data_IF_833195193069
#
_entry.id   IF_833195193069
#
_cell.length_a   1.000
_cell.length_b   1.000
_cell.length_c   1.000
_cell.angle_alpha   90.00
_cell.angle_beta   90.00
_cell.angle_gamma   90.00
#
_symmetry.space_group_name_H-M   'P 1'
#
loop_
_entity.id
_entity.type
_entity.pdbx_description
1 polymer ?
#
# COMPACT_ATOMS: atom_id res chain seq x y z
N UNK A 1 15.46 1.41 -4.23
CA UNK A 1 15.58 2.80 -3.05
C UNK A 1 14.96 2.79 -2.50
N UNK A 2 15.29 3.03 -1.17
CA UNK A 2 14.16 2.89 0.26
C UNK A 2 13.33 3.77 0.44
N UNK A 3 12.82 3.05 1.45
CA UNK A 3 11.24 4.47 1.38
C UNK A 3 10.54 4.05 2.46
N UNK A 4 11.56 3.34 3.53
CA UNK A 4 10.40 3.24 5.00
C UNK A 4 10.51 4.23 5.87
N UNK A 5 9.66 5.04 5.74
CA UNK A 5 9.62 6.50 6.50
C UNK A 5 9.86 6.88 8.05
N UNK A 6 9.62 7.76 8.41
CA UNK A 6 9.92 8.03 9.49
C UNK A 6 8.54 8.53 10.04
N UNK A 7 7.87 7.63 10.71
CA UNK A 7 6.48 7.56 10.84
C UNK A 7 5.70 7.08 12.17
N UNK A 8 4.31 7.56 12.39
CA UNK A 8 3.68 6.47 13.72
C UNK A 8 3.59 4.98 13.39
N UNK A 9 4.06 4.23 14.57
CA UNK A 9 3.93 3.05 14.58
C UNK A 9 3.37 2.10 13.75
N UNK A 10 3.29 1.19 12.81
CA UNK A 10 2.26 0.76 12.35
C UNK A 10 1.31 -0.09 13.09
N UNK A 11 1.60 -0.74 14.06
CA UNK A 11 0.96 -1.60 15.10
C UNK A 11 0.14 -1.10 15.40
N UNK A 12 0.49 -0.13 16.33
CA UNK A 12 0.00 0.61 16.82
C UNK A 12 -1.43 1.58 16.44
N UNK A 13 -1.13 2.42 15.18
CA UNK A 13 -1.95 2.73 14.32
C UNK A 13 -3.34 1.91 13.89
N UNK A 14 -3.14 0.65 13.56
CA UNK A 14 -3.66 -0.55 13.34
C UNK A 14 -4.20 -1.00 14.29
N UNK A 15 -4.74 -0.58 15.16
CA UNK A 15 -4.95 -0.85 16.47
C UNK A 15 -5.57 0.07 16.94
N UNK A 16 -5.51 1.53 16.38
CA UNK A 16 -6.55 2.72 16.48
C UNK A 16 -7.44 2.49 15.75
N UNK A 17 -8.75 2.25 16.26
CA UNK A 17 -9.77 1.67 15.01
C UNK A 17 -10.71 3.38 14.40
N UNK A 18 -10.32 4.10 15.02
CA UNK A 18 -10.58 5.73 15.11
C UNK A 18 -9.41 6.37 13.69
N UNK A 19 -8.54 5.93 13.78
CA UNK A 19 -7.45 6.35 12.94
C UNK A 19 -6.87 5.68 11.55
N UNK A 20 -7.06 6.51 10.43
CA UNK A 20 -6.55 5.89 8.74
C UNK A 20 -4.96 5.34 9.10
N UNK A 21 -5.34 3.80 8.56
CA UNK A 21 -3.95 3.28 7.97
C UNK A 21 -3.46 3.70 6.52
N UNK A 22 -3.00 4.27 5.95
CA UNK A 22 -2.38 4.45 4.49
C UNK A 22 -0.57 3.58 4.51
N UNK A 23 -1.03 2.70 3.62
CA UNK A 23 0.78 1.78 3.47
C UNK A 23 1.87 2.97 3.02
N UNK A 24 2.93 2.72 3.66
CA UNK A 24 3.97 3.25 4.07
C UNK A 24 4.54 3.79 2.92
N UNK A 25 4.37 3.08 1.50
CA UNK A 25 5.02 3.47 -0.08
C UNK A 25 4.18 4.73 -0.35
N UNK A 26 2.84 5.26 0.31
CA UNK A 26 2.01 5.97 -0.18
C UNK A 26 2.14 7.20 0.54
N UNK A 27 2.75 7.30 1.81
CA UNK A 27 2.46 8.59 2.90
C UNK A 27 3.32 9.94 2.20
N UNK A 28 4.14 9.78 1.22
CA UNK A 28 4.86 10.82 0.44
C UNK A 28 4.44 11.24 -0.77
N UNK A 29 5.28 11.58 -1.43
CA UNK A 29 5.65 11.83 -2.92
C UNK A 29 5.00 10.20 -3.50
N UNK A 30 4.16 10.37 -4.31
CA UNK A 30 4.46 9.29 -5.47
C UNK A 30 6.13 9.32 -6.54
N UNK A 31 6.49 7.61 -6.16
CA UNK A 31 7.99 7.47 -6.17
C UNK A 31 8.26 6.88 -7.73
N UNK A 32 7.09 7.50 -8.59
CA UNK A 32 6.94 7.48 -9.91
C UNK A 32 7.92 8.81 -10.43
N UNK A 33 7.61 9.45 -9.29
CA UNK A 33 7.98 11.24 -9.74
C UNK A 33 9.67 11.21 -9.34
N UNK A 34 10.14 10.38 -8.54
CA UNK A 34 11.33 10.49 -8.17
C UNK A 34 12.57 9.55 -8.86
N UNK A 35 11.81 8.16 -8.94
CA UNK A 35 12.52 7.31 -9.76
C UNK A 35 12.67 7.27 -11.29
N UNK A 36 11.58 7.57 -12.07
CA UNK A 36 11.70 7.66 -13.47
C UNK A 36 13.06 8.99 -13.54
N UNK A 37 12.78 10.13 -13.31
CA UNK A 37 13.64 11.08 -13.98
C UNK A 37 15.28 10.42 -13.40
N UNK A 38 15.37 9.76 -12.13
CA UNK A 38 16.93 9.48 -11.61
C UNK A 38 17.38 8.17 -12.90
N UNK A 39 16.68 7.73 -12.67
CA UNK A 39 16.81 6.09 -13.83
C UNK A 39 17.26 6.99 -15.24
N UNK A 40 16.27 7.86 -15.92
CA UNK A 40 16.64 8.98 -16.77
C UNK A 40 18.00 9.40 -16.59
N UNK A 41 18.41 9.58 -15.88
CA UNK A 41 19.62 10.56 -15.35
C UNK A 41 20.82 9.73 -15.96
N UNK A 42 20.61 8.08 -15.39
CA UNK A 42 21.95 7.60 -15.15
C UNK A 42 21.66 6.52 -16.65
N UNK A 43 20.54 6.39 -17.29
CA UNK A 43 20.76 5.85 -18.72
C UNK A 43 21.83 7.47 -19.59
N UNK A 44 21.48 8.48 -19.20
CA UNK A 44 21.90 9.48 -19.83
C UNK A 44 23.72 9.22 -19.78
N UNK A 45 23.87 9.03 -17.99
CA UNK A 45 25.66 9.04 -18.00
C UNK A 45 25.98 7.53 -18.36
N UNK A 46 25.43 7.09 -18.65
CA UNK A 46 25.63 5.49 -19.57
C UNK A 46 26.14 5.62 -20.85
N UNK A 47 24.86 6.55 -21.52
CA UNK A 47 25.35 7.02 -22.71
C UNK A 47 26.57 8.20 -23.08
N UNK A 48 26.72 9.03 -22.17
CA UNK A 48 27.61 10.12 -22.21
C UNK A 48 29.32 9.20 -22.22
N UNK A 49 29.05 8.01 -21.38
CA UNK A 49 30.06 7.22 -21.04
C UNK A 49 30.78 6.39 -22.27
N UNK A 50 29.75 5.85 -23.37
CA UNK A 50 29.92 4.35 -24.44
C UNK A 50 29.06 5.06 -25.90
N UNK A 51 28.71 6.62 -26.10
CA UNK A 51 28.38 7.03 -26.97
C UNK A 51 26.98 6.66 -27.33
N UNK A 52 26.19 6.41 -28.66
CA UNK A 52 25.28 6.13 -28.94
C UNK A 52 24.57 5.07 -27.78
N UNK A 53 23.12 4.71 -27.75
CA UNK A 53 22.58 3.64 -26.83
C UNK A 53 21.14 3.94 -26.65
N UNK A 54 20.26 3.18 -27.11
CA UNK A 54 19.25 2.81 -26.85
C UNK A 54 18.46 2.43 -25.82
N UNK A 55 17.48 3.02 -24.95
CA UNK A 55 17.01 2.86 -23.20
C UNK A 55 15.78 3.01 -23.80
N UNK A 56 14.92 2.35 -22.71
CA UNK A 56 14.09 3.17 -21.93
C UNK A 56 13.65 2.66 -20.95
N UNK A 57 13.36 3.84 -19.95
CA UNK A 57 13.00 3.73 -18.71
C UNK A 57 11.30 3.30 -18.10
N UNK A 58 12.03 2.65 -17.16
CA UNK A 58 10.19 2.27 -16.67
C UNK A 58 10.22 1.72 -15.02
N UNK A 59 8.88 1.95 -14.20
CA UNK A 59 8.92 2.15 -13.09
C UNK A 59 7.47 1.74 -12.92
N UNK A 60 7.15 0.57 -12.09
CA UNK A 60 5.50 -0.12 -12.20
C UNK A 60 4.54 -0.10 -13.56
N UNK A 61 4.17 1.16 -14.00
CA UNK A 61 3.39 1.79 -14.98
C UNK A 61 3.65 0.51 -16.23
N UNK A 62 4.45 -0.53 -16.54
CA UNK A 62 4.74 -1.02 -17.76
C UNK A 62 4.00 -2.02 -17.43
N UNK A 63 4.12 -2.47 -18.64
CA UNK A 63 3.65 -4.33 -18.55
C UNK A 63 4.74 -4.90 -18.92
N UNK A 64 5.69 -4.67 -17.80
CA UNK A 64 7.05 -5.66 -17.21
C UNK A 64 6.81 -6.39 -15.99
N UNK A 65 7.52 -7.52 -15.98
CA UNK A 65 7.71 -8.16 -14.17
C UNK A 65 8.65 -7.75 -13.83
N UNK A 66 8.14 -6.48 -13.60
CA UNK A 66 9.96 -5.59 -12.44
C UNK A 66 10.42 -6.83 -11.48
N UNK A 67 9.31 -7.54 -10.53
CA UNK A 67 9.86 -8.31 -9.66
C UNK A 67 10.69 -9.48 -10.09
N UNK A 68 10.10 -10.39 -10.81
CA UNK A 68 11.17 -11.16 -11.89
C UNK A 68 12.34 -11.13 -11.84
N UNK A 69 12.53 -9.60 -12.92
CA UNK A 69 13.28 -9.14 -13.44
C UNK A 69 14.38 -8.70 -12.30
N UNK A 70 14.21 -8.54 -11.36
CA UNK A 70 14.74 -7.77 -10.13
C UNK A 70 15.44 -9.10 -8.99
N UNK A 71 14.72 -10.62 -9.20
CA UNK A 71 15.15 -11.59 -8.93
C UNK A 71 16.34 -12.31 -9.74
N UNK A 72 16.17 -12.18 -10.70
CA UNK A 72 17.12 -12.45 -12.00
C UNK A 72 18.44 -11.85 -11.96
N UNK A 73 18.23 -10.37 -11.56
CA UNK A 73 19.68 -9.68 -11.46
C UNK A 73 20.22 -9.67 -10.02
N UNK A 74 19.49 -10.53 -9.54
CA UNK A 74 20.48 -10.97 -7.91
C UNK A 74 20.11 -9.85 -7.02
N UNK A 75 18.90 -8.90 -7.48
CA UNK A 75 18.87 -7.76 -6.48
C UNK A 75 17.88 -8.22 -4.89
N UNK A 76 17.78 -9.66 -5.08
CA UNK A 76 17.23 -10.35 -4.57
C UNK A 76 16.36 -11.76 -4.27
N UNK A 77 15.32 -12.47 -3.12
CA UNK A 77 14.44 -13.15 -3.80
C UNK A 77 13.03 -12.85 -3.31
N UNK A 78 12.44 -13.63 -4.21
CA UNK A 78 10.78 -13.54 -3.85
C UNK A 78 10.22 -14.26 -2.79
N UNK A 79 9.40 -13.14 -1.65
CA UNK A 79 9.01 -13.75 -0.68
C UNK A 79 7.46 -14.38 -0.67
N UNK A 80 7.02 -15.04 0.30
CA UNK A 80 5.79 -16.11 0.15
C UNK A 80 4.64 -14.70 0.19
N UNK A 81 4.99 -13.62 0.58
CA UNK A 81 4.07 -12.94 0.00
C UNK A 81 4.03 -12.05 -1.25
N UNK A 82 5.04 -12.73 -2.20
CA UNK A 82 5.46 -11.70 -3.80
C UNK A 82 6.15 -10.64 -3.82
N UNK A 83 6.54 -10.22 -2.58
CA UNK A 83 7.02 -8.81 -3.16
C UNK A 83 9.07 -9.28 -2.89
N UNK A 84 9.58 -8.53 -3.54
CA UNK A 84 11.01 -8.69 -3.42
C UNK A 84 11.55 -8.71 -2.28
N UNK A 85 12.35 -9.22 -1.82
CA UNK A 85 13.31 -9.20 -0.04
C UNK A 85 14.41 -9.10 -0.56
N UNK A 86 15.48 -8.06 -0.53
CA UNK A 86 16.96 -8.05 -0.20
C UNK A 86 17.19 -8.29 0.86
N UNK A 87 18.95 -8.66 1.41
CA UNK A 87 19.32 -9.04 2.15
C UNK A 87 19.36 -7.97 3.56
N UNK A 88 19.73 -6.88 2.56
CA UNK A 88 19.94 -5.69 3.77
C UNK A 88 18.88 -4.54 4.00
N UNK A 89 18.30 -4.01 2.85
CA UNK A 89 17.18 -3.31 2.68
C UNK A 89 15.22 -4.04 3.53
N UNK A 90 15.67 -5.16 3.34
CA UNK A 90 14.00 -5.99 3.56
C UNK A 90 13.43 -6.10 2.84
N UNK A 91 12.58 -5.26 2.06
CA UNK A 91 11.47 -5.68 1.23
C UNK A 91 10.73 -4.00 0.97
N UNK A 92 11.35 -2.68 1.56
CA UNK A 92 11.21 -1.63 2.01
C UNK A 92 12.20 -1.46 0.87
N UNK A 93 11.44 -1.17 -0.62
CA UNK A 93 12.56 -0.37 -1.34
C UNK A 93 11.55 -0.51 -2.68
N UNK A 94 11.96 0.57 -3.60
CA UNK A 94 10.97 0.64 -4.92
C UNK A 94 11.94 -0.06 -6.16
N UNK A 95 11.21 -0.77 -6.90
CA UNK A 95 11.61 -1.13 -8.17
C UNK A 95 11.98 0.05 -9.39
N UNK A 96 12.66 -0.17 -9.94
CA UNK A 96 12.54 0.24 -11.39
C UNK A 96 13.65 -0.35 -12.71
N UNK A 97 13.79 -0.10 -14.04
CA UNK A 97 14.15 -0.86 -14.84
C UNK A 97 14.97 -0.16 -15.87
N UNK A 98 16.31 -0.16 -16.08
CA UNK A 98 16.70 0.92 -17.60
C UNK A 98 16.63 -0.51 -18.72
N UNK A 99 15.91 -0.40 -19.68
CA UNK A 99 16.04 -1.65 -20.74
C UNK A 99 16.78 -0.84 -21.58
N UNK A 100 18.04 -1.51 -22.20
CA UNK A 100 19.39 -0.94 -23.04
C UNK A 100 19.22 -2.32 -24.35
N UNK A 101 20.05 -1.65 -25.26
CA UNK A 101 20.52 -2.53 -26.24
C UNK A 101 21.82 -2.89 -25.82
N UNK A 102 22.43 -2.81 -24.81
CA UNK A 102 24.42 -3.44 -24.86
C UNK A 102 24.00 -4.46 -24.14
N UNK A 103 24.70 -5.31 -24.83
CA UNK A 103 24.81 -6.85 -24.48
C UNK A 103 25.83 -7.04 -22.86
N UNK A 104 24.98 -6.55 -21.69
CA UNK A 104 25.46 -6.87 -20.30
C UNK A 104 25.66 -8.08 -19.93
N UNK A 105 26.44 -8.61 -19.43
CA UNK A 105 26.54 -9.76 -18.47
C UNK A 105 25.50 -9.96 -17.79
N UNK A 106 24.90 -11.07 -17.38
CA UNK A 106 23.79 -11.49 -16.59
C UNK A 106 24.27 -11.34 -15.13
N UNK A 107 23.16 -10.66 -14.11
CA UNK A 107 24.22 -11.38 -12.35
C UNK A 107 23.60 -12.51 -12.36
N UNK A 108 24.00 -13.20 -11.24
CA UNK A 108 23.61 -14.21 -10.41
C UNK A 108 22.09 -14.01 -9.35
N UNK A 109 21.16 -14.94 -9.85
CA UNK A 109 20.12 -14.91 -8.63
C UNK A 109 20.82 -15.33 -7.29
N UNK A 110 20.03 -14.57 -6.14
CA UNK A 110 20.04 -14.60 -5.05
C UNK A 110 19.38 -16.03 -4.33
N UNK A 111 19.75 -16.61 -3.35
CA UNK A 111 19.08 -17.89 -2.70
C UNK A 111 17.83 -17.50 -2.26
N UNK A 112 16.65 -18.28 -2.10
CA UNK A 112 15.42 -18.07 -1.26
C UNK A 112 16.05 -18.05 0.02
N UNK A 113 15.09 -17.62 0.74
CA UNK A 113 15.52 -17.33 2.81
C UNK A 113 14.23 -17.14 3.78
N UNK A 114 13.46 -17.90 2.96
CA UNK A 114 12.35 -17.61 3.55
C UNK A 114 11.98 -19.18 4.05
N UNK A 115 12.90 -20.60 3.89
CA UNK A 115 12.80 -21.43 4.79
C UNK A 115 11.33 -21.74 4.67
N UNK A 116 10.84 -22.34 6.15
CA UNK A 116 9.65 -22.87 6.66
C UNK A 116 8.36 -21.66 7.02
N UNK A 117 9.43 -20.50 7.10
CA UNK A 117 8.33 -19.19 7.59
C UNK A 117 7.02 -18.98 7.04
N UNK A 118 6.04 -18.82 7.61
CA UNK A 118 4.65 -18.52 7.33
C UNK A 118 4.22 -17.46 7.75
N UNK A 119 4.90 -16.46 8.69
CA UNK A 119 4.00 -15.22 8.91
C UNK A 119 3.24 -14.57 8.46
N UNK A 120 3.62 -14.09 6.99
CA UNK A 120 2.95 -13.02 6.36
C UNK A 120 1.29 -14.12 5.60
N UNK A 121 1.71 -15.13 5.41
CA UNK A 121 0.08 -16.06 4.95
C UNK A 121 -0.40 -15.54 6.42
N UNK A 122 0.04 -15.90 7.72
CA UNK A 122 -0.79 -16.36 8.79
C UNK A 122 -1.21 -14.54 9.39
N UNK A 123 -0.69 -13.88 9.00
CA UNK A 123 -1.04 -12.26 9.45
C UNK A 123 -1.81 -11.87 8.52
N UNK A 124 -2.49 -12.38 6.99
CA UNK A 124 -2.85 -12.24 6.39
C UNK A 124 -4.71 -11.62 6.15
N UNK A 125 -5.42 -10.31 6.77
CA UNK A 125 -6.66 -10.64 7.28
C UNK A 125 -6.95 -10.87 6.49
N UNK A 126 -7.22 -11.03 4.96
CA UNK A 126 -7.91 -12.01 3.83
C UNK A 126 -8.00 -13.12 3.44
N UNK A 127 -6.92 -13.69 4.42
CA UNK A 127 -6.10 -14.82 3.56
C UNK A 127 -6.05 -14.48 2.22
N UNK A 128 -5.76 -13.44 1.95
CA UNK A 128 -5.44 -13.35 0.59
C UNK A 128 -3.82 -14.07 0.11
N UNK A 129 -3.10 -14.52 0.93
CA UNK A 129 -1.68 -15.39 0.26
C UNK A 129 -2.38 -17.14 0.29
N UNK A 130 -2.76 -17.54 -0.65
CA UNK A 130 -3.23 -18.54 -0.64
C UNK A 130 -2.55 -19.58 -0.71
N UNK A 131 -1.73 -19.61 -0.75
CA UNK A 131 -0.51 -20.77 -0.79
C UNK A 131 1.07 -19.28 -1.07
N UNK A 132 2.02 -19.69 -0.81
CA UNK A 132 3.30 -19.53 -1.08
C UNK A 132 3.76 -19.32 -2.19
N UNK A 133 4.21 -17.91 -2.26
CA UNK A 133 4.32 -17.36 -3.57
C UNK A 133 3.09 -16.89 -4.36
N UNK A 134 1.74 -17.48 -3.95
CA UNK A 134 0.47 -17.40 -4.86
C UNK A 134 -0.44 -15.85 -3.82
N UNK A 135 -0.35 -14.93 -4.94
CA UNK A 135 -1.70 -14.06 -3.84
C UNK A 135 -2.87 -14.06 -4.87
N UNK A 136 -4.25 -14.36 -4.53
CA UNK A 136 -5.35 -13.77 -4.56
C UNK A 136 -5.83 -12.34 -4.85
N UNK A 137 -5.62 -11.40 -5.82
CA UNK A 137 -5.48 -10.34 -5.66
C UNK A 137 -6.72 -9.39 -5.15
N UNK A 138 -7.88 -10.62 -5.82
CA UNK A 138 -9.64 -10.32 -5.24
C UNK A 138 -9.63 -10.12 -4.02
N UNK A 139 -8.96 -10.68 -2.91
CA UNK A 139 -9.16 -10.63 -2.22
C UNK A 139 -7.59 -9.74 -1.07
N UNK A 140 -6.67 -9.23 -1.64
CA UNK A 140 -5.93 -8.30 -1.42
C UNK A 140 -6.21 -6.99 -0.83
N UNK A 141 -6.25 -6.46 0.56
CA UNK A 141 -6.72 -5.19 0.20
C UNK A 141 -6.08 -4.18 -0.33
N UNK A 142 -4.30 -4.60 -0.41
CA UNK A 142 -3.79 -3.30 -1.63
C UNK A 142 -4.81 -3.36 -2.57
N UNK A 143 -4.71 -4.25 -3.35
CA UNK A 143 -6.22 -4.08 -4.51
C UNK A 143 -7.23 -3.84 -4.22
N UNK A 144 -7.93 -4.10 -3.30
CA UNK A 144 -9.67 -3.62 -2.86
C UNK A 144 -9.65 -2.26 -2.88
N UNK A 145 -8.24 -1.40 -2.45
CA UNK A 145 -8.07 -0.04 -1.62
C UNK A 145 -7.87 1.11 -3.25
N UNK A 146 -6.60 0.27 -3.43
CA UNK A 146 -6.30 1.19 -5.15
C UNK A 146 -6.43 1.20 -6.14
N UNK A 147 -6.85 -0.57 -6.72
CA UNK A 147 -7.32 -0.71 -8.38
C UNK A 147 -8.54 -1.29 -8.57
N UNK A 148 -9.11 -1.85 -7.63
CA UNK A 148 -11.02 -1.87 -7.00
C UNK A 148 -11.32 -0.94 -7.62
N UNK A 149 -12.33 -0.79 -8.79
CA UNK A 149 -12.83 0.14 -8.93
C UNK A 149 -14.12 0.14 -8.73
N UNK A 150 -15.25 -1.24 -8.17
CA UNK A 150 -16.23 -1.27 -7.74
C UNK A 150 -16.31 -1.16 -6.33
N UNK A 151 -17.64 -1.64 -5.91
CA UNK A 151 -17.87 -2.52 -4.57
C UNK A 151 -16.91 -3.31 -3.96
N UNK A 152 -16.19 -2.93 -2.36
CA UNK A 152 -15.58 -4.10 -1.73
C UNK A 152 -16.63 -4.87 -1.39
N UNK A 153 -16.28 -6.46 -1.44
CA UNK A 153 -17.01 -7.73 -1.42
C UNK A 153 -17.11 -7.75 0.43
N UNK A 154 -18.59 -7.49 0.70
CA UNK A 154 -19.03 -7.43 2.01
C UNK A 154 -18.09 -8.85 3.00
N UNK A 155 -17.67 -9.77 2.56
CA UNK A 155 -16.68 -10.68 3.15
C UNK A 155 -15.56 -10.30 3.59
N UNK A 156 -14.88 -8.89 2.69
CA UNK A 156 -13.81 -8.74 3.13
C UNK A 156 -13.81 -7.21 4.13
N UNK A 157 -14.93 -6.50 4.14
CA UNK A 157 -15.33 -5.07 4.81
C UNK A 157 -14.79 -4.98 5.95
N UNK A 158 -14.84 -6.39 7.20
CA UNK A 158 -15.02 -6.01 8.51
C UNK A 158 -12.86 -6.57 8.47
N UNK A 159 -12.62 -7.67 7.40
CA UNK A 159 -11.20 -8.03 7.74
C UNK A 159 -10.36 -6.28 7.32
N UNK A 160 -10.66 -5.28 6.81
CA UNK A 160 -9.91 -4.54 6.06
C UNK A 160 -9.60 -3.50 7.27
N UNK A 161 -10.38 -3.74 8.73
CA UNK A 161 -10.18 -2.62 9.77
C UNK A 161 -9.68 -1.00 9.38
N UNK A 162 -9.06 -0.70 9.47
CA UNK A 162 -8.59 0.86 9.44
C UNK A 162 -7.68 1.18 7.94
N UNK A 163 -7.71 0.58 7.15
CA UNK A 163 -6.62 0.27 6.68
C UNK A 163 -7.65 1.11 5.16
N UNK A 164 -7.17 2.58 4.83
CA UNK A 164 -7.84 3.02 3.98
C UNK A 164 -7.29 3.24 2.28
N UNK A 165 -5.78 2.85 2.00
CA UNK A 165 -5.00 3.06 1.06
C UNK A 165 -3.69 1.93 0.84
N UNK A 166 -3.88 1.05 0.34
CA UNK A 166 -3.04 0.15 0.36
C UNK A 166 -3.02 -0.89 2.00
N UNK A 167 -1.53 -2.04 2.03
CA UNK A 167 -1.54 -2.64 2.99
C UNK A 167 0.19 -3.65 2.87
N UNK A 168 0.26 -3.46 4.63
CA UNK A 168 1.16 -3.77 4.76
C UNK A 168 1.64 -4.64 5.65
N UNK A 169 0.82 -5.33 6.03
CA UNK A 169 0.63 -6.36 7.59
C UNK A 169 1.89 -7.44 6.95
N UNK A 170 1.64 -8.07 5.70
CA UNK A 170 2.47 -9.22 5.54
C UNK A 170 3.70 -8.89 4.71
N UNK A 171 4.56 -7.34 5.13
CA UNK A 171 5.80 -7.09 4.92
C UNK A 171 6.13 -6.65 6.47
N UNK A 172 5.33 -5.98 7.29
CA UNK A 172 5.31 -5.49 8.77
C UNK A 172 5.52 -6.91 9.85
N UNK A 173 4.65 -8.11 9.27
CA UNK A 173 5.22 -9.77 9.86
C UNK A 173 6.64 -10.41 9.60
N UNK A 174 7.15 -9.42 8.36
CA UNK A 174 8.43 -10.10 7.30
C UNK A 174 9.52 -10.09 8.44
N UNK A 175 9.81 -11.10 8.89
CA UNK A 175 11.52 -11.23 9.72
C UNK A 175 12.69 -10.60 8.86
N UNK A 176 12.47 -10.58 7.88
CA UNK A 176 13.48 -9.61 6.90
C UNK A 176 13.54 -8.10 6.92
N UNK A 177 12.29 -7.65 7.53
CA UNK A 177 12.22 -6.19 7.30
C UNK A 177 12.40 -5.46 8.36
N UNK A 178 13.45 -6.01 9.79
CA UNK A 178 13.94 -5.90 10.65
C UNK A 178 15.60 -5.14 10.35
N UNK A 179 15.77 -5.75 9.42
CA UNK A 179 16.96 -5.02 8.19
C UNK A 179 17.07 -3.86 8.14
N UNK A 180 15.69 -3.50 7.35
CA UNK A 180 15.30 -2.15 6.54
C UNK A 180 15.85 -0.75 7.67
N UNK A 181 16.30 -0.14 6.75
CA UNK A 181 16.64 1.73 7.16
C UNK A 181 15.16 2.42 7.16
N UNK A 182 15.55 3.65 8.05
CA UNK A 182 14.75 5.03 7.87
C UNK A 182 15.14 5.78 6.57
N UNK A 183 14.53 5.66 5.53
CA UNK A 183 14.71 6.18 4.51
C UNK A 183 15.44 7.71 4.36
N UNK A 184 16.59 8.22 4.06
CA UNK A 184 16.75 9.71 3.67
C UNK A 184 16.16 10.29 2.72
N UNK A 185 15.35 10.25 1.95
CA UNK A 185 14.69 10.72 0.90
C UNK A 185 13.46 11.52 1.46
N UNK A 186 13.34 12.54 1.84
CA UNK A 186 12.55 13.52 2.01
C UNK A 186 11.14 13.52 1.62
N UNK A 187 11.41 13.29 0.20
CA UNK A 187 9.93 12.98 -0.71
C UNK A 187 9.14 11.97 -0.56
N UNK A 188 9.70 10.76 0.43
CA UNK A 188 9.43 9.58 1.30
C UNK A 188 8.00 9.75 2.53
N UNK A 189 9.02 10.77 2.90
CA UNK A 189 8.27 11.27 4.51
C UNK A 189 6.41 11.58 4.25
N UNK A 190 6.22 11.12 5.68
CA UNK A 190 4.92 11.37 5.39
C UNK A 190 4.46 12.99 5.43
N UNK A 191 3.19 13.40 4.43
CA UNK A 191 2.70 14.67 4.24
C UNK A 191 1.31 14.33 4.55
N UNK A 192 0.99 16.12 4.84
CA UNK A 192 -0.92 15.87 5.22
C UNK A 192 -1.05 15.03 7.26
N UNK A 193 -0.04 14.87 7.59
CA UNK A 193 -0.31 14.25 8.54
C UNK A 193 -1.18 12.71 8.45
N UNK A 194 -1.09 11.73 7.47
CA UNK A 194 -1.82 10.65 6.62
C UNK A 194 -1.63 9.59 7.51
N UNK A 195 -0.07 9.82 8.50
CA UNK A 195 0.35 8.39 9.29
C UNK A 195 -0.63 8.59 10.46
N UNK A 196 -1.40 9.70 10.85
CA UNK A 196 -1.62 9.99 12.41
C UNK A 196 -3.24 10.94 12.02
N UNK A 197 -3.65 10.46 10.66
CA UNK A 197 -5.42 11.81 10.15
C UNK A 197 -6.27 10.70 10.74
N UNK A 198 -7.21 11.08 12.00
CA UNK A 198 -8.60 10.83 12.06
C UNK A 198 -9.36 9.94 11.08
N UNK A 199 -10.33 9.07 11.17
CA UNK A 199 -10.88 8.83 10.04
C UNK A 199 -11.86 9.96 9.53
N UNK A 200 -12.67 10.25 10.95
CA UNK A 200 -13.79 11.18 10.65
C UNK A 200 -13.22 12.69 9.36
N UNK A 201 -11.94 12.88 9.90
CA UNK A 201 -11.38 14.50 9.63
C UNK A 201 -11.19 14.19 7.70
N UNK A 202 -10.45 12.68 7.83
CA UNK A 202 -10.34 12.44 5.90
C UNK A 202 -11.82 12.35 5.28
N UNK A 203 -12.79 12.21 5.82
CA UNK A 203 -14.01 11.54 5.56
C UNK A 203 -15.02 12.67 5.32
N UNK A 204 -14.23 14.10 5.37
CA UNK A 204 -15.05 15.31 5.89
C UNK A 204 -14.48 15.83 4.86
N UNK A 205 -13.48 15.78 4.08
CA UNK A 205 -12.46 16.16 3.09
C UNK A 205 -13.55 16.28 1.85
N UNK A 206 -14.13 17.62 1.17
CA UNK A 206 -14.20 17.64 -0.11
C UNK A 206 -13.46 16.89 -1.13
N UNK A 207 -14.07 17.00 -2.38
CA UNK A 207 -13.30 16.19 -3.62
C UNK A 207 -11.92 17.52 -4.11
N UNK A 208 -12.45 18.67 -4.04
CA UNK A 208 -11.50 19.96 -4.17
C UNK A 208 -10.28 19.69 -2.87
N UNK A 209 -10.76 19.32 -1.61
CA UNK A 209 -9.60 19.10 -0.48
C UNK A 209 -8.79 17.60 -1.07
N UNK A 210 -9.15 17.01 -1.16
CA UNK A 210 -8.61 15.40 -1.52
C UNK A 210 -8.12 15.56 -2.53
N UNK A 211 -8.42 16.46 -4.30
CA UNK A 211 -7.02 16.75 -5.24
C UNK A 211 -5.87 17.29 -4.77
N UNK A 212 -6.17 18.37 -3.75
CA UNK A 212 -4.95 19.47 -3.16
C UNK A 212 -4.62 18.71 -2.80
N UNK A 213 -4.48 18.01 -1.53
CA UNK A 213 -3.81 17.42 -0.54
C UNK A 213 -3.15 16.26 -1.13
N UNK A 214 -3.53 15.48 -2.12
CA UNK A 214 -3.33 14.90 -2.83
C UNK A 214 -2.52 14.77 -4.09
N UNK A 215 -2.00 15.85 -4.18
CA UNK A 215 -1.67 15.88 -5.49
C UNK A 215 -0.04 15.80 -5.82
N UNK A 216 0.40 14.83 -6.22
CA UNK A 216 1.68 14.27 -6.94
C UNK A 216 1.95 13.20 -5.57
N UNK A 217 0.52 12.13 -4.85
CA UNK A 217 0.56 11.44 -4.49
C UNK A 217 0.23 10.27 -5.00
N UNK A 218 0.55 8.81 -5.12
CA UNK A 218 0.38 8.15 -5.44
C UNK A 218 -1.55 7.57 -4.71
N UNK A 219 -1.83 7.49 -3.79
CA UNK A 219 -3.05 7.88 -3.39
C UNK A 219 -4.58 8.40 -4.16
N UNK A 220 -3.90 9.25 -5.49
CA UNK A 220 -4.54 9.74 -6.60
C UNK A 220 -5.39 8.11 -7.41
N UNK A 221 -5.15 7.29 -7.32
CA UNK A 221 -5.04 6.27 -7.95
C UNK A 221 -6.20 5.73 -7.46
N UNK A 222 -6.83 5.69 -6.38
CA UNK A 222 -7.91 5.27 -5.60
C UNK A 222 -9.31 6.27 -6.59
N UNK A 223 -8.83 7.20 -6.27
CA UNK A 223 -9.98 7.96 -6.90
C UNK A 223 -10.74 9.31 -5.50
N UNK A 224 -11.45 9.73 -5.84
CA UNK A 224 -12.34 10.15 -4.70
C UNK A 224 -13.09 9.29 -3.83
N UNK A 225 -14.40 8.57 -5.14
CA UNK A 225 -15.38 7.81 -4.70
C UNK A 225 -14.96 6.73 -4.13
N UNK A 226 -13.12 5.58 -4.57
CA UNK A 226 -12.71 5.26 -4.04
C UNK A 226 -11.81 5.66 -2.49
N UNK A 227 -11.46 6.73 -2.02
CA UNK A 227 -11.46 7.52 -0.96
C UNK A 227 -12.36 7.48 -0.11
N UNK A 228 -13.74 7.48 -0.76
CA UNK A 228 -14.91 7.80 0.59
C UNK A 228 -15.31 6.79 0.99
N UNK A 229 -14.89 5.75 -0.59
CA UNK A 229 -15.60 3.99 0.33
C UNK A 229 -14.70 3.53 0.73
N UNK A 230 -13.66 3.48 1.07
CA UNK A 230 -12.74 2.70 1.36
C UNK A 230 -12.68 3.41 2.99
N UNK A 231 -12.52 4.67 3.28
CA UNK A 231 -13.14 5.37 4.24
C UNK A 231 -14.66 5.04 5.03
N UNK A 232 -15.46 4.70 4.37
CA UNK A 232 -16.81 4.26 4.65
C UNK A 232 -16.40 2.82 5.57
N UNK A 233 -16.00 2.03 4.65
CA UNK A 233 -15.35 0.79 5.01
C UNK A 233 -14.64 0.78 6.58
N UNK A 234 -13.82 1.94 6.78
CA UNK A 234 -13.13 1.80 7.67
C UNK A 234 -13.83 2.62 9.23
N UNK A 235 -14.94 3.55 9.07
CA UNK A 235 -15.30 3.94 9.76
C UNK A 235 -16.47 2.97 10.67
N UNK A 236 -17.15 1.99 9.62
CA UNK A 236 -18.05 1.10 9.79
C UNK A 236 -17.09 -0.06 10.67
N UNK A 237 -15.70 -0.47 10.56
CA UNK A 237 -14.99 -1.16 11.67
C UNK A 237 -14.71 -0.30 12.99
N UNK A 238 -14.78 0.60 12.81
CA UNK A 238 -14.06 2.07 14.32
C UNK A 238 -15.45 1.40 15.59
N UNK A 239 -14.69 1.89 16.50
CA UNK A 239 -16.18 1.78 17.77
C UNK A 239 -17.21 2.71 17.36
N UNK A 240 -18.14 1.61 18.46
CA UNK A 240 -19.29 3.08 18.09
C UNK A 240 -19.36 4.14 18.28
N UNK A 241 -20.13 5.34 17.72
CA UNK A 241 -19.81 6.74 17.95
C UNK A 241 -20.89 7.41 17.47
N UNK A 242 -21.44 8.63 17.93
CA UNK A 242 -22.11 9.31 17.36
C UNK A 242 -21.64 10.57 16.75
N UNK A 243 -20.52 10.18 16.60
CA UNK A 243 -19.95 11.34 15.87
C UNK A 243 -19.40 10.76 14.30
N UNK A 244 -18.80 9.50 14.34
CA UNK A 244 -18.55 8.72 13.24
C UNK A 244 -20.21 8.35 12.23
N UNK A 245 -21.45 8.17 12.87
CA UNK A 245 -22.65 8.46 12.55
C UNK A 245 -23.04 9.52 11.77
N UNK A 246 -22.66 11.14 12.86
CA UNK A 246 -23.36 12.10 12.07
C UNK A 246 -22.29 12.50 10.78
N UNK A 247 -21.04 11.62 10.96
CA UNK A 247 -19.94 11.88 9.77
C UNK A 247 -20.61 11.58 8.39
N UNK A 248 -20.99 9.95 8.86
CA UNK A 248 -21.47 9.02 7.79
C UNK A 248 -22.96 9.65 7.42
N UNK A 249 -24.11 10.22 8.02
CA UNK A 249 -25.11 10.93 7.65
C UNK A 249 -24.47 12.43 6.64
N UNK A 250 -23.67 12.78 6.96
CA UNK A 250 -23.41 13.63 5.95
C UNK A 250 -23.70 13.25 4.57
N UNK A 251 -23.43 12.43 4.33
CA UNK A 251 -22.76 12.08 2.82
C UNK A 251 -23.60 10.67 2.18
N UNK A 252 -25.12 10.53 3.54
CA UNK A 252 -26.12 8.89 2.92
C UNK A 252 -26.28 9.31 1.38
N UNK A 253 -26.68 10.89 0.82
CA UNK A 253 -27.37 11.05 -0.30
C UNK A 253 -25.96 11.11 -1.25
N UNK A 254 -25.27 10.83 -1.42
CA UNK A 254 -23.85 10.63 -1.85
C UNK A 254 -24.34 10.49 -3.20
N UNK A 255 -24.28 11.23 -4.70
CA UNK A 255 -24.42 10.77 -6.27
C UNK A 255 -23.59 9.66 -6.68
N UNK A 256 -22.75 9.06 -6.15
CA UNK A 256 -22.39 7.75 -6.60
C UNK A 256 -23.03 6.29 -5.23
N UNK A 257 -23.57 5.60 -6.36
CA UNK A 257 -24.43 4.67 -5.33
C UNK A 257 -23.31 3.79 -5.07
N UNK A 258 -22.24 3.08 -5.24
CA UNK A 258 -21.08 2.55 -4.38
C UNK A 258 -20.64 3.47 -3.27
N UNK A 259 -20.77 4.76 -3.09
CA UNK A 259 -20.33 5.05 -2.28
C UNK A 259 -21.23 4.97 -0.98
N UNK A 260 -22.99 5.28 -1.42
CA UNK A 260 -24.24 4.81 -0.50
C UNK A 260 -23.85 3.42 0.09
N UNK A 261 -24.05 2.60 -0.74
CA UNK A 261 -23.80 1.36 -0.47
C UNK A 261 -22.59 1.27 0.47
N UNK A 262 -21.52 1.56 0.75
CA UNK A 262 -20.52 1.25 1.46
C UNK A 262 -21.02 2.23 3.03
N UNK A 263 -21.59 3.61 2.90
CA UNK A 263 -21.55 3.84 3.76
C UNK A 263 -22.89 3.77 4.44
N UNK A 264 -23.97 3.05 4.24
CA UNK A 264 -25.18 2.25 4.51
C UNK A 264 -24.57 1.30 5.61
N UNK A 265 -23.95 0.35 4.90
CA UNK A 265 -23.36 -1.01 5.95
C UNK A 265 -22.68 -0.22 6.61
N UNK A 266 -22.33 0.41 6.70
CA UNK A 266 -21.01 1.69 8.20
C UNK A 266 -21.70 1.83 8.56
N UNK A 267 -23.04 2.19 8.68
CA UNK A 267 -24.25 3.11 9.41
C UNK A 267 -24.83 1.73 10.23
N UNK A 268 -24.98 0.69 9.44
CA UNK A 268 -25.39 -0.38 9.90
C UNK A 268 -24.55 -1.21 10.91
N UNK A 269 -23.65 -0.66 10.84
CA UNK A 269 -22.56 -1.49 11.75
C UNK A 269 -22.27 -0.57 12.93
N UNK A 270 -22.58 0.45 12.91
CA UNK A 270 -22.09 1.62 14.37
C UNK A 270 -23.67 1.44 14.73
N UNK A 271 -24.44 1.32 14.31
CA UNK A 271 -26.04 1.45 14.62
C UNK A 271 -26.12 -0.12 15.65
N UNK A 272 -26.02 -1.04 14.96
CA UNK A 272 -26.08 -2.56 15.75
C UNK A 272 -24.86 -2.58 16.77
N UNK A 273 -23.69 -1.91 17.03
CA UNK A 273 -23.06 -1.35 18.14
C UNK A 273 -22.18 -3.13 18.20
N UNK A 274 -21.94 -4.03 16.95
CA UNK A 274 -21.25 -4.78 16.98
C UNK A 274 -19.88 -4.75 16.79
N UNK A 275 -18.89 -3.92 17.40
CA UNK A 275 -17.86 -3.79 17.10
C UNK A 275 -16.87 -5.05 18.16
N UNK A 276 -16.37 -5.95 17.29
CA UNK A 276 -15.29 -7.01 17.86
C UNK A 276 -13.97 -6.16 18.54
N UNK A 277 -13.85 -6.22 19.86
CA UNK A 277 -13.29 -5.83 20.39
C UNK A 277 -11.78 -6.82 20.22
N UNK A 278 -11.14 -7.13 19.62
CA UNK A 278 -9.73 -8.01 19.13
C UNK A 278 -9.49 -8.96 20.46
N UNK A 279 -10.36 -10.46 20.48
CA UNK A 279 -9.67 -11.39 21.59
C UNK A 279 -8.27 -11.19 21.09
N UNK A 280 -7.73 -10.70 22.28
CA UNK A 280 -6.27 -10.87 22.36
C UNK A 280 -6.15 -12.81 23.21
N UNK A 281 -5.52 -13.14 22.58
CA UNK A 281 -4.59 -14.62 22.97
C UNK A 281 -4.45 -14.98 21.89
N UNK A 282 -3.04 -15.95 21.35
CA UNK A 282 -2.34 -16.07 22.52
C UNK A 282 -0.89 -16.28 21.47
N UNK A 283 0.46 -15.66 21.69
CA UNK A 283 1.78 -16.02 21.49
C UNK A 283 2.12 -15.71 19.69
#
# INVERSE_FOLDING_TARGET
MDYLPDAADAWQTLAQGNHAYVSRYALGRDYHKLLRPRLAKLAERIRQSIGELGYRVFVDSAPVLEKALARNSGLGWIGKHTNLINREAGSWFFLGEIFVDLPLPPDQPVANHCGSCRACLDVCPTQAIIAPYQVDARRCISYLTIENRGAIPIEFRQAMGNRIYGCDDCQLVCPWNKFAKLSCERDFQPRHELDRKKLVELFSWSEEEFLRKTQGSAIRRAGYAGWLRNLAVALGNADPSNEVIATLNSRKDHPDEMVREHIEWALEKQISGKTLHKSSGNM
#
